data_IF_477527958905
#
_entry.id   IF_477527958905
#
_cell.length_a   1.000
_cell.length_b   1.000
_cell.length_c   1.000
_cell.angle_alpha   90.00
_cell.angle_beta   90.00
_cell.angle_gamma   90.00
#
_symmetry.space_group_name_H-M   'P 1'
#
loop_
_entity.id
_entity.type
_entity.pdbx_description
1 polymer ?
#
# COMPACT_ATOMS: atom_id res chain seq x y z
N UNK A 1 -45.65 -18.16 -5.46
CA UNK A 1 -45.29 -16.59 -4.41
C UNK A 1 -44.24 -17.13 -3.62
N UNK A 2 -43.17 -16.52 -3.17
CA UNK A 2 -42.04 -16.46 -2.24
C UNK A 2 -42.67 -15.74 -1.67
N UNK A 3 -42.17 -16.34 -0.01
CA UNK A 3 -43.15 -15.70 0.96
C UNK A 3 -42.20 -14.89 1.39
N UNK A 4 -42.36 -13.71 1.67
CA UNK A 4 -41.02 -13.17 2.45
C UNK A 4 -40.83 -13.10 3.43
N UNK A 5 -39.92 -13.80 3.98
CA UNK A 5 -40.08 -13.84 5.79
C UNK A 5 -40.06 -12.22 6.34
N UNK A 6 -40.32 -12.37 7.58
CA UNK A 6 -40.57 -11.15 8.29
C UNK A 6 -38.94 -10.74 8.84
N UNK A 7 -38.68 -9.76 8.84
CA UNK A 7 -37.39 -8.76 9.05
C UNK A 7 -37.04 -8.93 10.68
N UNK A 8 -36.43 -10.60 10.88
CA UNK A 8 -36.07 -10.19 12.22
C UNK A 8 -35.55 -8.87 13.09
N UNK A 9 -36.20 -7.86 14.14
CA UNK A 9 -35.89 -7.13 14.58
C UNK A 9 -34.33 -6.80 14.82
N UNK A 10 -33.68 -7.70 15.07
CA UNK A 10 -32.25 -8.18 15.54
C UNK A 10 -31.14 -8.01 14.34
N UNK A 11 -31.87 -8.33 13.12
CA UNK A 11 -31.21 -7.88 11.83
C UNK A 11 -31.19 -6.93 11.19
N UNK A 12 -32.28 -6.02 11.88
CA UNK A 12 -32.48 -4.73 11.27
C UNK A 12 -31.96 -3.79 12.08
N UNK A 13 -31.36 -4.10 13.14
CA UNK A 13 -30.25 -3.31 14.10
C UNK A 13 -29.06 -3.35 13.70
N UNK A 14 -28.67 -4.67 13.20
CA UNK A 14 -27.38 -5.06 12.95
C UNK A 14 -27.35 -4.32 11.38
N UNK A 15 -28.21 -3.84 10.55
CA UNK A 15 -28.14 -3.97 9.40
C UNK A 15 -27.81 -2.05 9.59
N UNK A 16 -28.75 -1.55 10.19
CA UNK A 16 -28.75 0.02 10.77
C UNK A 16 -27.70 0.39 11.22
N UNK A 17 -26.83 -0.25 12.78
CA UNK A 17 -25.65 -0.39 13.29
C UNK A 17 -24.60 -0.18 11.92
N UNK A 18 -24.41 -1.56 11.22
CA UNK A 18 -23.57 -1.28 10.16
C UNK A 18 -23.87 -0.13 9.20
N UNK A 19 -24.52 0.22 8.71
CA UNK A 19 -24.99 1.27 7.64
C UNK A 19 -24.31 2.75 8.55
N UNK A 20 -24.29 2.65 9.71
CA UNK A 20 -24.12 3.99 10.54
C UNK A 20 -22.65 4.06 10.34
N UNK A 21 -21.83 3.05 10.99
CA UNK A 21 -20.40 3.07 10.87
C UNK A 21 -19.89 2.82 9.53
N UNK A 22 -20.42 2.61 8.77
CA UNK A 22 -20.52 2.84 6.90
C UNK A 22 -19.95 4.41 6.96
N UNK A 23 -20.86 5.02 7.30
CA UNK A 23 -21.50 5.76 7.05
C UNK A 23 -20.12 7.27 7.66
N UNK A 24 -20.25 6.72 8.70
CA UNK A 24 -19.07 7.31 9.63
C UNK A 24 -17.39 6.72 9.10
N UNK A 25 -17.21 6.28 8.80
CA UNK A 25 -15.69 5.69 8.03
C UNK A 25 -15.99 6.34 6.77
N UNK A 26 -16.88 6.34 5.83
CA UNK A 26 -16.60 6.86 4.51
C UNK A 26 -16.57 8.58 4.76
N UNK A 27 -17.45 9.58 5.53
CA UNK A 27 -17.57 10.46 6.15
C UNK A 27 -16.36 11.47 5.68
N UNK A 28 -15.24 11.13 5.96
CA UNK A 28 -13.45 11.79 6.00
C UNK A 28 -13.41 11.93 4.42
N UNK A 29 -13.56 10.54 4.02
CA UNK A 29 -12.99 10.86 2.42
C UNK A 29 -14.31 11.42 1.42
N UNK A 30 -15.81 11.70 1.96
CA UNK A 30 -16.66 12.37 1.35
C UNK A 30 -15.86 13.86 1.31
N UNK A 31 -16.14 14.32 2.88
CA UNK A 31 -15.85 15.23 2.88
C UNK A 31 -14.84 15.63 2.20
N UNK A 32 -13.51 15.35 2.23
CA UNK A 32 -12.55 15.58 1.45
C UNK A 32 -12.44 15.70 -0.14
N UNK A 33 -12.97 14.61 -0.80
CA UNK A 33 -13.52 14.51 -2.21
C UNK A 33 -14.49 15.91 -2.70
N UNK A 34 -15.36 16.05 -1.59
CA UNK A 34 -16.54 17.46 -1.77
C UNK A 34 -15.30 18.79 -1.41
N UNK A 35 -14.77 18.61 -0.70
CA UNK A 35 -14.09 20.21 -0.09
C UNK A 35 -13.54 20.32 -1.26
N UNK A 36 -12.39 19.65 -2.57
CA UNK A 36 -11.79 19.31 -3.70
C UNK A 36 -12.67 20.08 -4.62
N UNK A 37 -13.78 20.13 -4.54
CA UNK A 37 -14.82 20.77 -5.49
C UNK A 37 -15.39 22.21 -5.31
N UNK A 38 -14.98 22.17 -4.43
CA UNK A 38 -15.59 23.53 -3.66
C UNK A 38 -14.77 24.73 -3.63
N UNK A 39 -15.28 26.52 -4.33
CA UNK A 39 -14.94 27.39 -4.24
C UNK A 39 -14.13 28.10 -2.86
N UNK A 40 -13.20 28.31 -2.52
CA UNK A 40 -12.11 28.79 -1.75
C UNK A 40 -12.90 29.33 -0.15
N UNK A 41 -13.76 30.02 -0.88
CA UNK A 41 -14.84 31.13 0.24
C UNK A 41 -15.77 30.14 0.38
N UNK A 42 -16.14 29.11 0.56
CA UNK A 42 -17.03 28.00 1.19
C UNK A 42 -16.42 27.02 2.03
N UNK A 43 -14.60 26.48 1.68
CA UNK A 43 -13.99 25.19 2.98
C UNK A 43 -14.49 25.76 3.74
N UNK A 44 -13.96 27.27 4.29
CA UNK A 44 -13.52 27.74 5.38
C UNK A 44 -14.68 28.81 5.76
N UNK A 45 -15.72 28.25 5.94
CA UNK A 45 -16.91 29.10 6.46
C UNK A 45 -17.13 28.08 7.75
N UNK A 46 -17.80 29.28 8.73
CA UNK A 46 -18.64 28.82 10.33
C UNK A 46 -19.53 27.62 9.95
N UNK A 47 -19.87 27.60 9.38
CA UNK A 47 -21.19 26.43 8.71
C UNK A 47 -20.63 25.70 7.87
N UNK A 48 -20.27 24.11 8.22
CA UNK A 48 -20.62 23.30 6.98
C UNK A 48 -21.35 23.51 5.92
N UNK A 49 -20.95 24.05 4.66
CA UNK A 49 -21.69 23.82 3.35
C UNK A 49 -21.58 22.51 2.50
N UNK A 50 -22.71 21.86 2.47
CA UNK A 50 -23.16 20.93 2.01
C UNK A 50 -23.83 20.60 0.35
N UNK A 51 -24.32 21.81 0.13
CA UNK A 51 -25.22 22.23 -1.45
C UNK A 51 -23.86 23.19 -2.00
N UNK A 52 -23.04 23.30 -2.87
CA UNK A 52 -22.11 24.31 -3.52
C UNK A 52 -21.88 24.06 -5.26
N UNK A 53 -21.50 25.38 -5.29
CA UNK A 53 -21.70 25.12 -6.90
C UNK A 53 -20.15 24.41 -7.49
N UNK A 54 -20.03 23.36 -7.40
CA UNK A 54 -18.54 22.12 -8.35
C UNK A 54 -18.17 23.24 -9.29
N UNK A 55 -16.64 23.36 -8.67
CA UNK A 55 -14.98 23.92 -9.29
C UNK A 55 -14.13 22.83 -9.64
N UNK A 56 -13.49 22.94 -10.95
CA UNK A 56 -12.31 22.24 -10.83
C UNK A 56 -11.17 23.17 -10.79
N UNK A 57 -10.81 24.63 -10.16
CA UNK A 57 -9.95 25.67 -10.09
C UNK A 57 -9.02 24.70 -9.30
N UNK A 58 -9.79 24.47 -8.01
CA UNK A 58 -8.83 23.52 -6.69
C UNK A 58 -7.43 22.41 -7.83
N UNK A 59 -8.07 21.99 -8.65
CA UNK A 59 -7.14 20.83 -9.38
C UNK A 59 -6.68 21.39 -10.42
N UNK A 60 -6.73 22.46 -10.75
CA UNK A 60 -6.12 23.31 -11.84
C UNK A 60 -4.91 23.90 -11.19
N UNK A 61 -4.88 24.43 -9.90
CA UNK A 61 -3.92 25.24 -8.93
C UNK A 61 -3.05 24.01 -8.22
N UNK A 62 -3.87 22.17 -8.42
CA UNK A 62 -3.07 21.70 -7.26
C UNK A 62 -2.07 20.99 -8.41
N UNK A 63 -2.45 21.03 -9.76
CA UNK A 63 -1.54 19.88 -10.61
C UNK A 63 -0.63 20.79 -11.98
N UNK A 64 -1.40 22.40 -11.77
CA UNK A 64 -0.56 23.35 -12.21
C UNK A 64 1.13 23.60 -12.00
N UNK A 65 1.54 23.00 -10.69
CA UNK A 65 2.40 23.30 -9.99
C UNK A 65 3.65 22.90 -11.18
N UNK A 66 4.63 22.98 -11.37
CA UNK A 66 6.01 22.69 -12.20
C UNK A 66 6.25 21.34 -11.78
N UNK A 67 6.25 20.53 -12.64
CA UNK A 67 7.34 19.23 -12.21
C UNK A 67 5.95 18.15 -11.52
N UNK A 68 4.76 18.35 -11.67
CA UNK A 68 3.76 17.27 -11.29
C UNK A 68 3.88 16.38 -11.46
N UNK A 69 3.39 16.25 -12.96
CA UNK A 69 4.30 14.76 -13.93
C UNK A 69 5.70 14.04 -13.27
N UNK A 70 6.59 14.81 -13.18
CA UNK A 70 7.87 14.13 -12.61
C UNK A 70 7.50 13.66 -11.58
N UNK A 71 6.41 14.09 -10.11
CA UNK A 71 6.81 13.41 -8.75
C UNK A 71 6.15 12.85 -8.71
N UNK A 72 4.51 12.55 -9.86
CA UNK A 72 3.75 11.22 -10.24
C UNK A 72 4.33 10.30 -11.10
N UNK A 73 5.19 10.48 -12.08
CA UNK A 73 6.38 9.25 -12.56
C UNK A 73 7.17 8.52 -11.13
N UNK A 74 8.10 9.53 -10.31
CA UNK A 74 9.04 9.21 -9.58
C UNK A 74 8.10 8.47 -8.45
N UNK A 75 6.73 8.82 -8.29
CA UNK A 75 6.01 7.91 -7.18
C UNK A 75 6.05 6.62 -7.45
N UNK A 76 5.33 6.76 -8.81
CA UNK A 76 5.41 5.15 -9.17
C UNK A 76 6.70 3.90 -9.55
N UNK A 77 7.54 4.94 -9.77
CA UNK A 77 8.77 4.18 -10.06
C UNK A 77 9.28 3.50 -8.97
N UNK A 78 9.40 4.78 -7.61
CA UNK A 78 10.04 4.36 -6.48
C UNK A 78 9.36 2.96 -5.86
N UNK A 79 7.99 3.36 -5.92
CA UNK A 79 6.71 2.50 -4.98
C UNK A 79 6.71 1.09 -5.91
N UNK A 80 6.45 1.10 -7.06
CA UNK A 80 6.32 0.02 -8.02
C UNK A 80 7.58 -0.76 -7.92
N UNK A 81 9.01 -0.45 -8.03
CA UNK A 81 10.20 -0.76 -8.12
C UNK A 81 10.19 -1.60 -7.06
N UNK A 82 10.10 -0.96 -5.77
CA UNK A 82 10.05 -1.28 -4.15
C UNK A 82 9.57 -2.88 -3.97
N UNK A 83 8.19 -2.94 -4.19
CA UNK A 83 7.16 -3.87 -4.20
C UNK A 83 7.81 -4.88 -4.78
N UNK A 84 7.63 -4.59 -6.38
CA UNK A 84 8.40 -5.77 -7.11
C UNK A 84 9.83 -6.26 -6.88
N UNK A 85 10.71 -5.76 -6.43
CA UNK A 85 11.68 -6.01 -6.16
C UNK A 85 11.84 -6.91 -4.56
N UNK A 86 10.77 -6.57 -4.25
CA UNK A 86 10.35 -6.97 -2.59
C UNK A 86 9.53 -8.81 -2.74
N UNK A 87 8.58 -8.34 -3.68
CA UNK A 87 8.00 -10.04 -3.33
C UNK A 87 8.69 -10.59 -4.31
N UNK A 88 10.38 -10.48 -5.32
CA UNK A 88 10.43 -11.03 -5.99
C UNK A 88 11.74 -12.17 -5.08
N UNK A 89 12.06 -10.84 -4.27
CA UNK A 89 12.81 -11.49 -3.37
C UNK A 89 12.75 -12.29 -2.39
N UNK A 90 11.25 -11.93 -1.88
CA UNK A 90 10.61 -12.59 -0.59
C UNK A 90 9.95 -13.37 -0.73
N UNK A 91 10.01 -13.89 -2.23
CA UNK A 91 8.84 -15.05 -2.63
C UNK A 91 10.08 -16.54 -2.78
N UNK A 92 11.34 -16.00 -3.27
CA UNK A 92 12.67 -17.00 -3.05
C UNK A 92 12.72 -17.13 -1.41
N UNK A 93 12.81 -16.19 -0.66
CA UNK A 93 13.28 -16.36 0.66
C UNK A 93 12.53 -17.06 1.66
N UNK A 94 11.13 -16.19 1.07
CA UNK A 94 9.57 -17.11 1.90
C UNK A 94 9.96 -18.78 1.87
N UNK A 95 9.70 -19.30 0.46
CA UNK A 95 10.11 -20.44 -0.04
C UNK A 95 10.69 -21.40 0.55
N UNK A 96 12.30 -20.43 0.74
CA UNK A 96 13.60 -21.44 0.93
C UNK A 96 13.16 -21.66 2.93
N UNK A 97 12.95 -20.36 3.03
CA UNK A 97 12.32 -20.46 4.74
C UNK A 97 11.25 -21.49 5.27
N UNK A 98 9.97 -21.74 4.17
CA UNK A 98 8.79 -22.43 4.81
C UNK A 98 8.80 -24.07 4.37
N UNK A 99 9.82 -23.98 3.17
CA UNK A 99 10.10 -26.01 2.28
C UNK A 99 11.24 -26.59 2.51
N UNK A 100 12.44 -25.41 2.87
CA UNK A 100 14.06 -25.98 2.98
C UNK A 100 14.33 -26.16 4.42
N UNK A 101 15.07 -27.47 4.52
CA UNK A 101 15.86 -27.83 5.85
C UNK A 101 17.32 -27.36 5.34
N UNK A 102 17.56 -26.08 6.51
CA UNK A 102 19.00 -25.77 6.80
C UNK A 102 19.52 -25.33 7.54
N UNK A 103 20.88 -25.42 7.92
CA UNK A 103 21.23 -24.46 9.32
C UNK A 103 21.10 -23.13 9.89
N UNK A 104 20.94 -22.37 10.35
CA UNK A 104 20.46 -21.25 10.52
C UNK A 104 19.29 -20.59 10.29
N UNK A 105 18.52 -21.57 9.79
CA UNK A 105 16.57 -21.19 9.54
C UNK A 105 16.06 -20.31 10.81
N UNK A 106 16.13 -20.58 11.49
CA UNK A 106 15.62 -20.10 12.78
C UNK A 106 16.09 -18.81 13.63
N UNK A 107 17.50 -18.56 12.76
CA UNK A 107 18.10 -17.33 13.42
C UNK A 107 17.90 -16.55 12.39
N UNK A 108 17.74 -16.90 10.63
CA UNK A 108 17.14 -15.95 9.87
C UNK A 108 15.97 -15.30 10.02
N UNK A 109 15.12 -16.39 10.79
CA UNK A 109 13.70 -16.00 10.76
C UNK A 109 13.45 -15.35 12.36
N UNK A 110 14.36 -14.97 12.84
CA UNK A 110 14.87 -13.64 13.86
C UNK A 110 14.84 -12.62 13.56
N UNK A 111 15.76 -13.12 12.61
CA UNK A 111 16.47 -11.36 11.72
C UNK A 111 15.36 -11.08 11.09
N UNK A 112 14.70 -11.29 10.30
CA UNK A 112 13.31 -10.73 9.75
C UNK A 112 12.55 -10.09 10.90
N UNK A 113 12.06 -11.25 11.69
CA UNK A 113 10.99 -10.63 13.01
C UNK A 113 11.83 -9.25 13.43
N UNK A 114 13.00 -9.24 14.13
CA UNK A 114 13.79 -8.02 14.72
C UNK A 114 13.69 -6.76 13.82
N UNK A 115 14.21 -7.08 11.93
CA UNK A 115 14.36 -5.95 11.15
C UNK A 115 12.55 -5.32 11.12
N UNK A 116 11.37 -6.11 11.76
CA UNK A 116 10.44 -5.49 11.36
C UNK A 116 9.68 -4.80 12.99
N UNK A 117 10.70 -4.32 13.93
CA UNK A 117 10.56 -4.02 15.01
C UNK A 117 11.49 -2.83 15.11
N UNK A 118 12.41 -2.75 13.98
CA UNK A 118 13.07 -1.66 13.80
C UNK A 118 12.25 -0.10 13.55
N UNK A 119 12.70 1.02 14.68
CA UNK A 119 12.05 1.82 13.91
C UNK A 119 12.61 3.19 12.59
N UNK A 120 11.92 2.76 11.83
CA UNK A 120 12.53 3.64 10.50
C UNK A 120 13.26 4.92 10.23
N UNK A 121 12.33 5.64 11.54
CA UNK A 121 12.79 7.50 11.74
C UNK A 121 13.64 7.24 12.31
N UNK A 122 14.28 6.12 13.14
CA UNK A 122 15.69 6.64 13.87
C UNK A 122 16.55 6.31 12.71
N UNK A 123 16.58 5.67 11.94
CA UNK A 123 17.35 5.27 10.86
C UNK A 123 18.06 6.50 9.84
N UNK A 124 17.28 6.98 9.90
CA UNK A 124 16.99 8.24 8.67
C UNK A 124 18.62 8.96 8.62
N UNK A 125 19.00 9.32 9.84
CA UNK A 125 20.20 10.18 10.12
C UNK A 125 21.35 9.06 9.95
N UNK A 126 21.24 7.98 9.97
CA UNK A 126 22.77 6.33 9.64
C UNK A 126 22.42 6.96 7.84
N UNK A 127 20.73 6.68 7.47
CA UNK A 127 21.03 6.68 5.92
C UNK A 127 21.35 8.02 5.11
N UNK A 128 21.14 8.85 5.25
CA UNK A 128 21.08 10.40 5.12
C UNK A 128 22.86 10.29 5.39
N UNK A 129 23.62 10.03 6.20
CA UNK A 129 25.04 9.99 6.38
C UNK A 129 25.55 9.14 5.24
N UNK A 130 25.33 8.06 5.19
CA UNK A 130 25.47 6.64 4.36
C UNK A 130 25.59 7.34 2.68
N UNK A 131 24.18 8.05 2.50
CA UNK A 131 23.63 8.62 0.90
C UNK A 131 24.60 9.76 0.58
N UNK A 132 24.93 10.52 1.69
CA UNK A 132 25.85 11.81 1.66
C UNK A 132 27.48 11.60 1.35
N UNK A 133 27.68 10.18 2.03
CA UNK A 133 29.22 9.98 1.89
C UNK A 133 29.74 8.84 0.68
N UNK A 134 28.46 8.53 0.24
CA UNK A 134 28.60 7.65 -0.98
C UNK A 134 28.20 8.61 -2.51
N UNK A 135 28.09 9.94 -2.21
CA UNK A 135 27.05 11.02 -3.41
C UNK A 135 26.17 9.84 -3.61
N UNK A 136 24.99 9.69 -3.07
CA UNK A 136 24.07 9.42 -3.62
C UNK A 136 22.57 10.03 -3.08
N UNK A 137 22.69 11.08 -2.69
CA UNK A 137 21.51 11.95 -2.54
C UNK A 137 20.81 12.33 -3.75
N UNK A 138 19.82 12.63 -3.62
CA UNK A 138 18.65 12.95 -4.86
C UNK A 138 18.93 11.74 -5.91
N UNK A 139 18.85 10.73 -5.36
CA UNK A 139 18.95 9.53 -6.17
C UNK A 139 17.21 8.58 -5.90
N UNK A 140 16.78 8.73 -6.86
CA UNK A 140 15.44 7.50 -7.20
C UNK A 140 16.00 6.35 -7.40
N UNK A 141 17.06 5.63 -7.71
CA UNK A 141 17.49 4.58 -7.25
C UNK A 141 17.57 3.52 -6.03
N UNK A 142 18.14 4.86 -5.32
CA UNK A 142 18.72 4.89 -3.61
C UNK A 142 17.37 4.78 -2.78
N UNK A 143 16.58 5.79 -3.15
CA UNK A 143 15.75 5.76 -2.80
C UNK A 143 14.52 4.55 -2.76
N UNK A 144 14.26 3.54 -4.21
CA UNK A 144 13.81 2.73 -4.49
C UNK A 144 14.46 1.47 -3.35
N UNK A 145 15.73 1.94 -3.32
CA UNK A 145 16.07 0.25 -2.38
C UNK A 145 16.01 0.49 -1.36
N UNK A 146 16.26 1.57 -0.43
CA UNK A 146 15.34 2.00 1.03
C UNK A 146 13.83 1.52 1.03
N UNK A 147 13.17 1.79 0.14
CA UNK A 147 11.91 1.44 0.18
C UNK A 147 11.81 -0.09 0.09
N UNK A 148 12.36 -0.43 -1.12
CA UNK A 148 12.45 -2.03 -1.40
C UNK A 148 12.90 -3.19 0.50
N UNK A 149 13.99 -2.27 0.80
CA UNK A 149 14.27 -2.90 2.35
C UNK A 149 13.16 -3.22 3.40
N UNK A 150 12.77 -1.76 3.46
CA UNK A 150 11.60 -1.66 4.51
C UNK A 150 10.38 -2.29 4.06
N UNK A 151 10.06 -2.57 2.87
CA UNK A 151 8.67 -3.62 2.70
C UNK A 151 9.14 -5.13 2.78
N UNK A 152 10.26 -5.57 2.77
CA UNK A 152 10.86 -6.85 2.46
C UNK A 152 10.59 -7.73 4.24
N UNK A 153 10.97 -6.93 5.00
CA UNK A 153 10.48 -8.30 5.96
C UNK A 153 9.30 -8.12 5.77
N UNK A 154 8.26 -7.82 6.28
CA UNK A 154 6.61 -7.90 5.98
C UNK A 154 6.21 -8.91 5.10
N UNK A 155 7.06 -8.51 3.21
CA UNK A 155 6.58 -9.21 2.63
C UNK A 155 6.98 -10.80 2.76
N UNK A 156 8.48 -10.89 3.27
CA UNK A 156 8.98 -12.42 3.51
C UNK A 156 8.00 -13.46 4.91
N UNK A 157 7.96 -12.89 5.82
CA UNK A 157 7.13 -13.01 6.63
C UNK A 157 5.83 -13.21 6.33
N UNK A 158 4.94 -12.59 5.75
CA UNK A 158 3.34 -13.17 5.27
C UNK A 158 3.77 -14.01 4.10
N UNK A 159 4.28 -13.80 3.42
CA UNK A 159 4.49 -14.93 2.24
C UNK A 159 4.63 -16.42 2.39
N UNK A 160 5.77 -16.31 3.75
CA UNK A 160 6.27 -17.68 4.67
C UNK A 160 4.97 -18.33 5.19
N UNK A 161 3.99 -17.68 5.68
CA UNK A 161 2.92 -17.92 6.03
C UNK A 161 1.29 -18.81 5.04
N UNK A 162 1.34 -18.11 3.79
CA UNK A 162 0.92 -18.35 3.09
C UNK A 162 1.61 -19.66 2.17
N UNK A 163 2.57 -19.83 2.13
CA UNK A 163 3.52 -21.07 1.57
C UNK A 163 3.39 -22.23 2.77
N UNK A 164 3.71 -22.27 3.92
CA UNK A 164 3.26 -23.24 4.79
C UNK A 164 1.92 -23.37 4.64
N UNK A 165 1.03 -22.80 4.54
CA UNK A 165 -0.64 -23.29 4.38
C UNK A 165 -0.90 -23.77 3.32
N UNK A 166 -0.73 -24.21 2.33
CA UNK A 166 -0.11 -25.29 0.90
C UNK A 166 0.38 -26.62 1.51
N UNK A 167 -0.89 -27.45 1.41
CA UNK A 167 -0.15 -28.84 1.64
C UNK A 167 0.70 -29.18 0.86
N UNK A 168 1.91 -29.82 1.61
CA UNK A 168 3.09 -30.30 0.61
C UNK A 168 2.93 -31.30 0.16
N UNK A 169 2.05 -32.58 -0.08
CA UNK A 169 1.00 -33.37 -0.56
C UNK A 169 0.88 -33.40 -2.28
N UNK A 170 0.21 -31.52 -2.28
CA UNK A 170 0.73 -31.32 -3.37
C UNK A 170 1.14 -30.89 -4.57
N UNK A 171 2.57 -30.68 -3.85
CA UNK A 171 3.97 -30.41 -4.53
C UNK A 171 4.14 -31.91 -4.55
N UNK A 172 4.22 -32.59 -4.08
CA UNK A 172 4.28 -34.25 -3.94
C UNK A 172 3.74 -34.80 -5.29
N UNK A 173 2.91 -35.13 -5.31
CA UNK A 173 1.70 -35.07 -6.36
C UNK A 173 2.09 -34.66 -7.91
N UNK A 174 2.41 -33.48 -8.08
CA UNK A 174 2.97 -33.08 -9.02
C UNK A 174 4.08 -33.49 -9.43
N UNK A 175 4.94 -33.85 -8.50
CA UNK A 175 6.07 -34.15 -8.67
C UNK A 175 6.49 -36.21 -9.00
N UNK A 176 5.06 -36.73 -8.81
CA UNK A 176 5.28 -38.04 -9.23
C UNK A 176 4.32 -38.12 -10.71
N UNK A 177 3.88 -36.67 -10.89
CA UNK A 177 3.04 -36.42 -12.12
C UNK A 177 4.06 -36.21 -13.31
N UNK A 178 5.78 -36.02 -12.61
CA UNK A 178 6.47 -36.33 -13.54
C UNK A 178 6.89 -34.19 -13.57
N UNK A 179 6.59 -33.73 -12.91
CA UNK A 179 7.24 -32.04 -12.48
C UNK A 179 8.30 -32.10 -11.82
N UNK A 180 9.42 -31.30 -12.75
CA UNK A 180 10.37 -30.95 -11.70
C UNK A 180 10.09 -30.27 -10.54
N UNK A 181 11.14 -29.78 -9.93
CA UNK A 181 10.40 -29.13 -8.24
C UNK A 181 10.19 -27.64 -8.70
N UNK A 182 10.76 -27.26 -9.73
CA UNK A 182 10.94 -25.70 -10.22
C UNK A 182 9.34 -25.62 -10.92
N UNK A 183 8.71 -26.70 -11.87
CA UNK A 183 7.67 -26.79 -12.62
C UNK A 183 6.65 -26.93 -11.22
N UNK A 184 6.81 -27.65 -10.32
CA UNK A 184 5.70 -27.86 -9.33
C UNK A 184 5.42 -26.81 -8.38
N UNK A 185 6.47 -25.88 -8.17
CA UNK A 185 6.34 -24.35 -7.49
C UNK A 185 5.43 -23.77 -8.79
N UNK A 186 5.75 -23.70 -10.33
CA UNK A 186 5.29 -22.64 -11.10
C UNK A 186 3.83 -22.68 -11.25
N UNK A 187 3.44 -24.00 -11.54
CA UNK A 187 2.45 -24.33 -11.72
C UNK A 187 1.65 -24.92 -10.92
N UNK A 188 2.08 -25.29 -9.43
CA UNK A 188 0.56 -25.85 -8.50
C UNK A 188 1.06 -24.81 -7.35
N UNK A 189 2.25 -23.96 -6.83
CA UNK A 189 2.65 -23.67 -5.21
C UNK A 189 2.01 -22.82 -5.95
N UNK A 190 3.15 -21.47 -6.87
CA UNK A 190 2.60 -20.17 -7.27
C UNK A 190 0.97 -19.47 -7.36
N UNK A 191 0.36 -20.37 -8.27
CA UNK A 191 -1.34 -19.78 -7.73
C UNK A 191 -1.71 -19.61 -7.27
N UNK A 192 -1.68 -20.85 -6.14
CA UNK A 192 -2.08 -21.02 -4.57
C UNK A 192 -1.74 -19.65 -3.71
N UNK A 193 -0.35 -19.06 -4.30
CA UNK A 193 0.34 -17.95 -3.41
C UNK A 193 -0.48 -16.58 -3.60
N UNK A 194 -1.57 -16.79 -4.58
CA UNK A 194 -1.88 -15.51 -5.84
C UNK A 194 -2.44 -14.52 -4.00
N UNK A 195 -3.69 -14.83 -3.32
CA UNK A 195 -4.23 -14.51 -2.09
C UNK A 195 -2.86 -13.70 -1.08
N UNK A 196 -1.87 -14.31 -0.86
CA UNK A 196 -1.04 -13.71 -0.27
C UNK A 196 0.16 -12.94 -1.15
N UNK A 197 0.15 -12.99 -2.42
CA UNK A 197 1.34 -12.23 -3.22
C UNK A 197 0.56 -10.83 -3.31
N UNK A 198 -1.18 -10.96 -3.40
CA UNK A 198 -1.91 -10.19 -3.27
C UNK A 198 -2.17 -8.83 -2.33
N UNK A 199 -2.30 -9.60 -0.99
CA UNK A 199 -2.33 -8.87 0.27
C UNK A 199 -1.06 -8.08 0.51
N UNK A 200 0.09 -8.94 0.38
CA UNK A 200 1.53 -8.03 0.57
C UNK A 200 2.09 -6.83 -0.38
N UNK A 201 1.51 -7.37 -1.50
CA UNK A 201 1.51 -6.19 -2.91
C UNK A 201 0.75 -4.85 -2.23
N UNK A 202 -0.22 -5.28 -2.06
CA UNK A 202 -1.27 -3.81 -1.41
C UNK A 202 -0.38 -3.42 -0.02
N UNK A 203 -0.11 -4.10 0.88
CA UNK A 203 0.60 -3.51 1.90
C UNK A 203 1.89 -2.71 1.49
N UNK A 204 2.70 -3.08 0.67
CA UNK A 204 3.69 -2.90 0.51
C UNK A 204 3.39 -1.37 -0.70
N UNK A 205 2.48 -1.43 -1.25
CA UNK A 205 2.04 -0.17 -2.07
C UNK A 205 1.91 0.64 -1.32
N UNK A 206 0.82 0.64 0.02
CA UNK A 206 0.47 1.81 0.73
C UNK A 206 1.61 2.34 1.37
N UNK A 207 2.59 1.34 1.76
CA UNK A 207 3.35 1.69 2.47
C UNK A 207 4.84 2.62 2.23
N UNK A 208 4.81 2.11 0.80
CA UNK A 208 6.38 3.08 -0.19
C UNK A 208 5.30 4.43 -0.40
N UNK A 209 4.19 4.23 -1.28
CA UNK A 209 3.55 5.29 -1.37
C UNK A 209 3.19 5.88 -0.39
N UNK A 210 2.80 6.10 0.82
CA UNK A 210 2.65 6.65 2.06
C UNK A 210 4.26 7.07 2.59
N UNK A 211 5.24 7.34 2.13
CA UNK A 211 6.36 6.93 2.83
C UNK A 211 7.22 8.67 2.38
N UNK A 212 6.91 9.86 3.53
CA UNK A 212 7.91 11.12 2.90
C UNK A 212 8.80 11.49 3.90
N UNK A 213 9.21 10.61 4.91
CA UNK A 213 10.23 11.26 5.84
C UNK A 213 11.69 10.75 5.15
N UNK A 214 11.75 9.74 4.26
CA UNK A 214 13.02 9.05 3.89
C UNK A 214 13.24 10.10 2.37
N UNK A 215 12.09 10.70 1.62
CA UNK A 215 12.44 11.30 0.79
C UNK A 215 12.37 12.47 1.67
N UNK A 216 11.92 13.28 2.36
CA UNK A 216 11.79 14.43 2.61
C UNK A 216 13.66 15.00 2.76
N UNK A 217 14.60 13.71 3.81
CA UNK A 217 15.91 13.88 4.11
C UNK A 217 16.55 13.63 2.67
N UNK A 218 16.99 12.67 2.03
CA UNK A 218 17.16 12.41 1.18
C UNK A 218 17.35 13.03 -0.30
N UNK A 219 15.81 12.87 -0.71
CA UNK A 219 15.74 13.94 -2.15
C UNK A 219 15.33 15.29 -1.95
N UNK A 220 16.36 16.50 -1.70
CA UNK A 220 16.46 18.15 -1.81
C UNK A 220 16.22 18.74 -2.99
N UNK A 221 16.58 17.92 -4.34
CA UNK A 221 16.40 18.71 -5.43
C UNK A 221 14.96 17.97 -6.25
N UNK A 222 14.02 19.31 -6.73
CA UNK A 222 12.71 19.24 -6.60
C UNK A 222 12.66 17.72 -7.60
N UNK A 223 13.30 18.18 -8.73
CA UNK A 223 13.20 16.76 -9.54
C UNK A 223 13.48 15.51 -9.18
N UNK A 224 13.59 15.22 -7.95
CA UNK A 224 14.19 13.93 -7.47
C UNK A 224 13.12 13.78 -6.51
N UNK A 225 12.16 14.16 -5.94
CA UNK A 225 11.12 14.07 -5.21
C UNK A 225 9.87 13.41 -5.37
N UNK A 226 9.06 13.31 -4.70
CA UNK A 226 7.85 12.33 -4.81
C UNK A 226 6.58 13.29 -4.39
N UNK A 227 5.30 12.98 -4.79
CA UNK A 227 4.09 13.15 -4.87
C UNK A 227 3.92 13.71 -2.87
N UNK A 228 4.65 13.13 -2.39
CA UNK A 228 4.31 12.88 -0.63
C UNK A 228 5.16 14.35 -0.28
N UNK A 229 5.86 15.17 -1.32
CA UNK A 229 6.46 16.36 -0.80
C UNK A 229 5.66 17.11 -1.78
N UNK A 230 4.76 16.68 -2.49
CA UNK A 230 4.22 17.64 -3.63
C UNK A 230 2.87 18.65 -2.78
N UNK A 231 2.34 17.33 -2.11
CA UNK A 231 1.14 17.91 -1.05
C UNK A 231 1.44 18.67 -0.04
N UNK A 232 2.89 19.06 0.29
CA UNK A 232 3.11 19.77 1.44
C UNK A 232 3.27 20.95 0.45
N UNK A 233 3.35 21.67 -0.60
CA UNK A 233 3.71 22.99 -1.28
C UNK A 233 2.48 23.79 -1.54
N UNK A 234 1.37 22.97 -0.74
CA UNK A 234 -0.28 24.15 -0.47
C UNK A 234 -0.28 24.39 0.95
N UNK A 235 0.71 24.14 1.34
CA UNK A 235 0.66 24.55 2.75
C UNK A 235 1.83 25.38 3.38
N UNK A 236 1.30 26.91 3.61
CA UNK A 236 2.68 27.69 3.36
C UNK A 236 2.57 28.43 5.24
N UNK A 237 3.88 29.59 5.35
CA UNK A 237 3.89 30.05 6.11
C UNK A 237 3.59 31.24 6.29
N UNK A 238 2.36 31.41 4.97
CA UNK A 238 1.36 33.06 4.37
C UNK A 238 0.33 32.17 4.81
N UNK A 239 -0.30 30.87 5.12
CA UNK A 239 -1.55 30.51 4.96
C UNK A 239 -1.42 29.13 4.43
N UNK A 240 -2.65 28.70 3.86
CA UNK A 240 -2.90 26.86 3.60
C UNK A 240 -3.65 27.69 2.46
N UNK A 241 -3.92 26.63 1.63
CA UNK A 241 -4.46 26.40 0.24
C UNK A 241 -5.40 25.08 0.87
N UNK A 242 -6.44 25.36 1.66
CA UNK A 242 -7.41 24.22 1.88
C UNK A 242 -7.98 23.52 0.25
N UNK A 243 -8.51 24.29 -0.34
CA UNK A 243 -8.88 24.09 -1.84
C UNK A 243 -8.04 23.26 -2.58
N UNK A 244 -6.87 23.69 -3.06
CA UNK A 244 -5.95 22.81 -3.62
C UNK A 244 -5.21 21.36 -2.75
N UNK A 245 -4.83 21.54 -1.35
CA UNK A 245 -4.88 20.30 -0.41
C UNK A 245 -5.73 19.61 -0.49
N UNK A 246 -6.95 19.94 -0.52
CA UNK A 246 -8.23 18.70 -0.73
C UNK A 246 -8.00 18.14 -1.96
N UNK A 247 -7.78 18.77 -3.08
CA UNK A 247 -7.76 18.41 -4.62
C UNK A 247 -6.20 17.70 -4.67
N UNK A 248 -5.25 18.13 -4.32
CA UNK A 248 -4.06 17.26 -4.19
C UNK A 248 -4.26 15.89 -3.36
N UNK A 249 -4.80 15.89 -1.81
CA UNK A 249 -5.08 14.69 -1.30
C UNK A 249 -5.61 13.62 -1.83
N UNK A 250 -7.03 14.28 -2.50
CA UNK A 250 -7.61 13.33 -3.72
C UNK A 250 -7.05 12.52 -4.72
N UNK A 251 -6.24 13.53 -5.39
CA UNK A 251 -5.57 13.00 -6.26
C UNK A 251 -4.35 11.93 -5.97
N UNK A 252 -4.09 12.11 -5.00
CA UNK A 252 -3.05 11.57 -4.00
C UNK A 252 -3.19 10.34 -3.81
N UNK A 253 -4.63 10.14 -3.32
CA UNK A 253 -5.57 8.65 -2.78
C UNK A 253 -5.46 7.62 -3.99
N UNK A 254 -6.00 8.27 -5.20
CA UNK A 254 -6.49 7.75 -6.62
C UNK A 254 -5.69 6.76 -6.89
N UNK A 255 -3.89 6.82 -7.06
CA UNK A 255 -3.46 5.25 -7.27
C UNK A 255 -3.73 4.10 -6.29
N UNK A 256 -3.72 4.51 -4.42
CA UNK A 256 -3.98 3.60 -3.74
C UNK A 256 -5.31 3.09 -3.98
N UNK A 257 -6.49 3.53 -4.24
CA UNK A 257 -7.90 2.97 -4.36
C UNK A 257 -7.82 2.55 -5.66
N UNK A 258 -7.11 2.84 -6.61
CA UNK A 258 -6.77 1.61 -8.13
C UNK A 258 -6.43 0.72 -7.85
N UNK A 259 -5.35 0.33 -7.08
CA UNK A 259 -4.73 -0.65 -7.05
C UNK A 259 -5.31 -1.41 -5.64
N UNK A 260 -6.14 -0.95 -4.98
CA UNK A 260 -6.67 -2.00 -4.15
C UNK A 260 -8.00 -2.39 -4.59
N UNK A 261 -8.75 -1.89 -5.44
CA UNK A 261 -9.94 -2.46 -6.09
C UNK A 261 -9.65 -3.60 -6.85
N UNK A 262 -8.22 -3.35 -7.84
CA UNK A 262 -7.86 -4.31 -8.80
C UNK A 262 -7.39 -5.80 -7.98
N UNK A 263 -6.75 -5.66 -6.25
CA UNK A 263 -6.17 -6.83 -5.95
C UNK A 263 -7.43 -7.24 -4.91
N UNK A 264 -8.30 -6.38 -4.60
CA UNK A 264 -8.98 -6.97 -3.29
C UNK A 264 -10.18 -8.05 -3.89
N UNK A 265 -10.32 -8.50 -5.28
CA UNK A 265 -11.19 -8.97 -5.75
C UNK A 265 -10.77 -10.66 -5.50
N UNK A 266 -9.63 -10.79 -5.78
CA UNK A 266 -8.52 -11.98 -5.44
C UNK A 266 -8.24 -12.42 -3.92
N UNK A 267 -8.02 -11.04 -3.13
CA UNK A 267 -7.46 -11.33 -1.90
C UNK A 267 -8.65 -12.30 -1.13
N UNK A 268 -10.04 -11.89 -1.07
CA UNK A 268 -11.32 -12.06 -0.22
C UNK A 268 -11.25 -13.37 -0.98
N UNK A 269 -11.08 -13.79 -2.18
CA UNK A 269 -11.83 -15.12 -2.27
C UNK A 269 -10.36 -15.99 -2.07
N UNK A 270 -9.69 -16.18 -1.46
CA UNK A 270 -8.43 -16.88 -0.68
C UNK A 270 -8.79 -16.89 0.96
N UNK A 271 -9.40 -16.14 1.56
CA UNK A 271 -9.21 -15.73 2.82
C UNK A 271 -11.01 -16.57 3.09
N UNK A 272 -11.90 -16.64 2.61
CA UNK A 272 -13.05 -17.83 2.55
C UNK A 272 -13.05 -19.09 2.22
N UNK A 273 -12.01 -19.71 1.35
CA UNK A 273 -11.78 -20.76 1.06
C UNK A 273 -10.90 -21.42 2.17
N UNK A 274 -10.30 -20.62 3.25
CA UNK A 274 -10.00 -20.88 4.57
C UNK A 274 -10.42 -21.34 5.69
N UNK A 275 -11.80 -20.59 5.55
CA UNK A 275 -12.76 -20.35 6.43
C UNK A 275 -13.67 -21.10 6.84
N UNK A 276 -13.58 -22.11 5.80
CA UNK A 276 -15.34 -22.93 5.47
C UNK A 276 -14.51 -24.67 5.57
N UNK A 277 -13.75 -25.10 6.77
CA UNK A 277 -13.33 -26.08 7.27
C UNK A 277 -13.76 -25.96 9.20
N UNK A 278 -15.09 -26.28 9.03
CA UNK A 278 -15.75 -26.20 10.20
C UNK A 278 -16.95 -26.81 10.07
#
# INVERSE_FOLDING_TARGET
MRTRKPLRPAAVAKNLAALVLAAIFVFPVYWMFSSSLKPQSEILTKDPVFVFTPTFENYTTATGVDLFWTYVTNSLIVTVGAVLLALVVALAASFAIARMKFKGRKGIVLIVMMAQMAPWEVMIIAMYMIARDGDMLNSIPLLTMIYFVMVLPFTIWTLRGFIAAVPVELEEAAQIDGCTRGQAFRKVIFPLLAPGLMSTSLFGFITAWNEFAMVLVLNKDAENQTLTLWLTQFQTAFGNDWGATMAASTLFALPVLIVFLFLQRKAVGGMTAGAVKG
#
